data_IF_131437679369
#
_entry.id   IF_131437679369
#
_cell.length_a   1.000
_cell.length_b   1.000
_cell.length_c   1.000
_cell.angle_alpha   90.00
_cell.angle_beta   90.00
_cell.angle_gamma   90.00
#
_symmetry.space_group_name_H-M   'P 1'
#
loop_
_entity.id
_entity.type
_entity.pdbx_description
1 polymer ?
#
# COMPACT_ATOMS: atom_id res chain seq x y z
N UNK A 1 28.96 -1.20 -17.02
CA UNK A 1 27.81 -1.78 -16.93
C UNK A 1 27.71 -1.93 -18.94
N UNK A 2 27.03 -2.41 -18.83
CA UNK A 2 26.81 -3.33 -20.09
C UNK A 2 25.24 -1.96 -20.93
N UNK A 3 25.66 -2.09 -22.34
CA UNK A 3 24.37 -1.63 -23.37
C UNK A 3 22.87 -1.97 -23.19
N UNK A 4 23.24 -3.49 -22.78
CA UNK A 4 21.55 -4.28 -22.40
C UNK A 4 20.97 -3.51 -20.90
N UNK A 5 22.07 -3.71 -20.37
CA UNK A 5 22.04 -2.97 -18.56
C UNK A 5 21.24 -2.04 -18.58
N UNK A 6 21.92 -0.82 -19.81
CA UNK A 6 21.27 0.51 -19.71
C UNK A 6 19.73 0.64 -20.50
N UNK A 7 19.51 -0.14 -21.41
CA UNK A 7 18.08 -0.53 -22.22
C UNK A 7 17.14 -1.38 -21.10
N UNK A 8 17.81 -1.92 -20.17
CA UNK A 8 16.64 -2.65 -19.38
C UNK A 8 16.43 -1.40 -17.88
N UNK A 9 17.66 -0.24 -17.58
CA UNK A 9 17.66 0.40 -16.56
C UNK A 9 17.01 1.33 -17.59
N UNK A 10 16.84 1.91 -18.65
CA UNK A 10 15.67 2.56 -19.22
C UNK A 10 14.44 2.56 -19.44
N UNK A 11 14.09 1.01 -19.49
CA UNK A 11 12.87 0.47 -19.39
C UNK A 11 12.39 0.60 -18.44
N UNK A 12 12.63 0.18 -17.31
CA UNK A 12 12.04 -0.03 -15.98
C UNK A 12 12.60 1.45 -15.29
N UNK A 13 12.90 2.79 -15.65
CA UNK A 13 12.91 3.95 -15.47
C UNK A 13 11.83 5.08 -16.44
N UNK A 14 10.98 3.95 -17.49
CA UNK A 14 10.16 4.61 -18.33
C UNK A 14 8.79 4.14 -17.78
N UNK A 15 8.75 2.54 -17.89
CA UNK A 15 7.58 2.26 -16.85
C UNK A 15 7.70 2.71 -15.35
N UNK A 16 8.92 3.50 -14.77
CA UNK A 16 8.39 3.88 -13.68
C UNK A 16 8.08 5.24 -13.70
N UNK A 17 8.40 5.74 -14.98
CA UNK A 17 8.07 7.65 -15.11
C UNK A 17 6.43 7.31 -15.84
N UNK A 18 6.04 5.97 -16.08
CA UNK A 18 4.75 5.78 -16.24
C UNK A 18 3.87 5.35 -15.37
N UNK A 19 4.16 5.19 -14.05
CA UNK A 19 3.70 5.00 -13.10
C UNK A 19 3.34 6.54 -12.34
N UNK A 20 1.84 6.80 -12.01
CA UNK A 20 1.87 8.39 -12.19
C UNK A 20 2.28 8.63 -10.75
N UNK A 21 2.77 9.94 -10.35
CA UNK A 21 2.65 10.33 -9.21
C UNK A 21 1.59 10.96 -9.19
N UNK A 22 0.61 11.02 -10.17
CA UNK A 22 -1.19 11.08 -10.03
C UNK A 22 -1.97 10.42 -11.22
N UNK A 23 -1.84 8.97 -10.17
CA UNK A 23 -2.74 8.02 -10.62
C UNK A 23 -4.67 9.32 -10.47
N UNK A 24 -4.77 9.16 -11.63
CA UNK A 24 -6.17 9.95 -11.74
C UNK A 24 -7.27 8.96 -11.92
N UNK A 25 -7.97 8.93 -10.90
CA UNK A 25 -9.04 7.93 -10.19
C UNK A 25 -9.96 7.92 -11.29
N UNK A 26 -9.91 8.60 -12.41
CA UNK A 26 -10.88 8.90 -13.15
C UNK A 26 -10.27 8.21 -14.96
N UNK A 27 -9.39 8.07 -14.92
CA UNK A 27 -8.69 7.89 -16.30
C UNK A 27 -8.39 6.05 -16.39
N UNK A 28 -7.64 5.50 -15.05
CA UNK A 28 -7.30 4.23 -15.07
C UNK A 28 -8.06 3.66 -13.76
N UNK A 29 -8.52 2.09 -14.40
CA UNK A 29 -8.92 1.90 -12.93
C UNK A 29 -8.08 0.85 -12.10
N UNK A 30 -7.46 1.18 -10.84
CA UNK A 30 -6.98 -0.25 -9.68
C UNK A 30 -7.37 -1.22 -9.36
N UNK A 31 -7.02 -2.28 -9.45
CA UNK A 31 -7.27 -3.63 -9.47
C UNK A 31 -7.21 -3.80 -8.29
N UNK A 32 -8.30 -3.71 -7.16
CA UNK A 32 -8.21 -3.61 -5.19
C UNK A 32 -8.35 -5.35 -5.49
N UNK A 33 -8.21 -5.55 -4.30
CA UNK A 33 -8.51 -7.23 -4.13
C UNK A 33 -9.93 -6.92 -3.05
N UNK A 34 -10.82 -6.63 -4.52
CA UNK A 34 -12.67 -6.36 -3.55
C UNK A 34 -13.09 -6.90 -2.50
N UNK A 35 -13.27 -8.29 -3.00
CA UNK A 35 -13.55 -9.05 -2.09
C UNK A 35 -13.02 -9.64 -1.04
N UNK A 36 -12.00 -9.80 -0.90
CA UNK A 36 -10.93 -9.62 0.45
C UNK A 36 -10.98 -8.24 1.66
N UNK A 37 -11.56 -7.07 0.76
CA UNK A 37 -11.76 -5.66 1.14
C UNK A 37 -12.99 -5.61 1.64
N UNK A 38 -14.44 -6.36 0.95
CA UNK A 38 -15.46 -6.48 1.88
C UNK A 38 -15.96 -7.76 2.57
N UNK A 39 -15.25 -8.00 2.30
CA UNK A 39 -15.68 -9.76 3.20
C UNK A 39 -15.26 -9.38 4.29
N UNK A 40 -13.64 -9.12 5.00
CA UNK A 40 -12.74 -8.85 5.73
C UNK A 40 -12.74 -7.64 6.46
N UNK A 41 -13.12 -6.50 5.91
CA UNK A 41 -13.05 -5.12 6.03
C UNK A 41 -11.27 -4.89 6.51
N UNK A 42 -10.04 -5.73 5.18
CA UNK A 42 -9.00 -5.08 5.12
C UNK A 42 -9.14 -3.70 4.79
N UNK A 43 -8.46 -3.21 5.11
CA UNK A 43 -7.49 -1.66 5.36
C UNK A 43 -6.44 -1.70 3.77
N UNK A 44 -6.34 -0.42 2.84
CA UNK A 44 -5.64 -0.69 1.74
C UNK A 44 -4.77 0.42 2.28
N UNK A 45 -3.37 -0.19 2.06
CA UNK A 45 -2.25 1.26 2.16
C UNK A 45 -1.76 2.01 1.01
N UNK A 46 -1.96 3.07 1.62
CA UNK A 46 -1.53 4.04 0.08
C UNK A 46 -0.37 4.13 -0.36
N UNK A 47 0.82 3.48 0.02
CA UNK A 47 1.65 3.51 -0.70
C UNK A 47 1.62 2.53 -1.49
N UNK A 48 0.59 1.40 -1.36
CA UNK A 48 0.19 -0.03 -2.24
C UNK A 48 0.08 1.12 -3.22
N UNK A 49 -1.00 1.79 -3.87
CA UNK A 49 -1.90 2.51 -4.77
C UNK A 49 -0.84 3.30 -5.51
N UNK A 50 0.09 3.96 -4.29
CA UNK A 50 0.69 5.22 -4.71
C UNK A 50 1.99 4.85 -4.18
N UNK A 51 2.81 4.44 -5.16
CA UNK A 51 3.98 3.72 -4.25
C UNK A 51 5.24 5.11 -4.35
N UNK A 52 5.25 6.33 -5.15
CA UNK A 52 5.84 7.35 -5.16
C UNK A 52 5.72 8.66 -4.21
N UNK A 53 4.01 8.32 -3.57
CA UNK A 53 3.73 9.04 -2.77
C UNK A 53 4.82 9.83 -1.45
N UNK A 54 4.66 10.66 -0.67
CA UNK A 54 5.94 11.23 0.27
C UNK A 54 5.45 10.54 1.30
N UNK A 55 6.27 9.65 2.11
CA UNK A 55 6.13 8.68 3.34
C UNK A 55 6.07 9.90 4.57
N UNK A 56 4.90 9.28 5.39
CA UNK A 56 5.02 9.72 6.68
C UNK A 56 6.17 9.03 7.26
N UNK A 57 6.63 10.31 8.05
CA UNK A 57 7.88 10.01 9.14
C UNK A 57 7.79 10.87 10.61
N UNK A 58 8.02 9.89 11.27
CA UNK A 58 8.49 10.39 12.75
C UNK A 58 9.69 9.82 13.73
N UNK A 59 10.27 10.95 14.53
CA UNK A 59 11.56 10.90 15.04
C UNK A 59 10.85 11.11 16.31
N UNK A 60 11.80 9.85 17.22
CA UNK A 60 11.68 9.78 18.46
C UNK A 60 13.52 9.48 18.85
N UNK A 61 13.89 10.46 20.16
CA UNK A 61 15.45 10.73 20.66
C UNK A 61 16.07 9.75 20.32
N UNK A 62 15.57 8.58 20.10
CA UNK A 62 15.94 7.13 20.38
C UNK A 62 15.54 6.06 18.81
N UNK A 63 14.63 6.69 17.88
CA UNK A 63 14.88 5.71 16.43
C UNK A 63 13.89 6.61 16.10
N UNK A 64 14.43 6.42 14.55
CA UNK A 64 13.75 6.84 13.36
C UNK A 64 12.49 5.18 12.81
N UNK A 65 11.23 6.44 12.47
CA UNK A 65 10.24 5.23 12.22
C UNK A 65 9.64 5.96 10.34
N UNK A 66 9.53 5.02 9.77
CA UNK A 66 8.53 4.79 8.95
C UNK A 66 6.87 4.91 8.83
N UNK A 67 6.05 5.87 8.77
CA UNK A 67 5.04 5.25 8.89
C UNK A 67 4.21 4.83 7.34
N UNK A 68 3.21 3.71 7.55
CA UNK A 68 2.53 3.10 6.55
C UNK A 68 1.03 3.56 6.80
N UNK A 69 0.25 4.18 5.74
CA UNK A 69 -0.81 4.48 6.51
C UNK A 69 -1.71 3.77 5.61
N UNK A 70 -2.80 3.24 6.57
CA UNK A 70 -3.73 2.50 5.73
C UNK A 70 -5.10 2.50 6.14
N UNK A 71 -6.47 2.81 4.87
CA UNK A 71 -7.47 3.36 4.88
C UNK A 71 -8.62 2.30 4.28
N UNK A 72 -10.01 2.26 5.52
CA UNK A 72 -10.87 1.70 4.91
C UNK A 72 -11.59 2.39 3.24
N UNK A 73 -11.76 1.44 2.40
CA UNK A 73 -12.60 2.08 1.17
C UNK A 73 -13.79 1.43 1.00
N UNK A 74 -14.04 0.70 1.77
CA UNK A 74 -15.34 -0.21 1.98
C UNK A 74 -16.74 1.00 1.18
N UNK A 75 -17.53 0.73 0.35
CA UNK A 75 -18.60 1.45 0.00
C UNK A 75 -19.51 1.90 1.27
N UNK A 76 -20.04 1.18 2.08
CA UNK A 76 -20.57 1.17 2.84
C UNK A 76 -20.38 1.61 4.30
N UNK A 77 -18.72 1.94 4.50
CA UNK A 77 -18.20 2.62 5.23
C UNK A 77 -18.10 3.87 5.60
N UNK A 78 -18.56 4.80 6.31
CA UNK A 78 -18.08 6.28 6.75
C UNK A 78 -17.15 6.53 7.73
N UNK A 79 -16.58 5.38 8.37
CA UNK A 79 -15.33 5.35 9.41
C UNK A 79 -14.50 6.58 8.73
N UNK A 80 -13.86 7.22 9.49
CA UNK A 80 -12.52 8.24 10.02
C UNK A 80 -11.63 8.21 10.50
N UNK A 81 -11.05 6.49 10.25
CA UNK A 81 -10.26 5.96 10.93
C UNK A 81 -9.02 5.69 9.97
N UNK A 82 -7.82 5.77 10.46
CA UNK A 82 -6.95 5.26 9.31
C UNK A 82 -5.81 4.22 10.81
N UNK A 83 -5.45 3.32 10.19
CA UNK A 83 -4.23 2.80 10.90
C UNK A 83 -3.02 3.28 10.44
N UNK A 84 -1.87 3.88 11.14
CA UNK A 84 -0.81 4.31 11.09
C UNK A 84 0.40 3.25 12.01
N UNK A 85 0.99 2.27 11.14
CA UNK A 85 2.23 1.29 10.70
C UNK A 85 3.24 1.89 11.54
N UNK A 86 3.98 2.89 12.54
CA UNK A 86 5.07 3.19 12.62
C UNK A 86 6.46 1.87 12.60
N UNK A 87 6.97 2.07 12.12
CA UNK A 87 7.79 1.06 10.83
C UNK A 87 9.38 1.75 11.30
N UNK A 88 9.83 0.69 12.51
CA UNK A 88 11.38 1.70 12.40
C UNK A 88 12.32 0.76 13.54
N UNK A 89 13.77 0.63 12.63
CA UNK A 89 14.80 -0.38 12.76
C UNK A 89 14.50 -1.02 14.08
N UNK A 90 14.95 -2.60 13.80
CA UNK A 90 14.69 -3.71 14.82
C UNK A 90 16.38 -3.62 15.90
N UNK A 91 16.81 -3.54 17.00
CA UNK A 91 18.20 -3.70 17.77
C UNK A 91 17.86 -5.17 18.26
N UNK A 92 18.50 -6.16 17.90
CA UNK A 92 19.43 -7.56 18.33
C UNK A 92 19.89 -8.02 17.04
N UNK A 93 20.87 -8.31 17.20
CA UNK A 93 22.30 -9.15 16.86
C UNK A 93 21.82 -10.19 16.09
N UNK A 94 21.78 -9.96 14.30
CA UNK A 94 21.81 -11.36 13.70
C UNK A 94 20.78 -11.50 12.91
N UNK A 95 19.55 -10.67 13.10
CA UNK A 95 19.14 -10.41 12.13
C UNK A 95 17.29 -10.18 13.02
N UNK A 96 16.81 -9.03 12.77
CA UNK A 96 15.57 -8.34 13.75
C UNK A 96 14.62 -8.04 12.86
N UNK A 97 13.22 -8.61 12.98
CA UNK A 97 12.21 -8.28 12.23
C UNK A 97 12.44 -6.54 12.42
N UNK A 98 11.45 -5.67 11.86
CA UNK A 98 11.48 -4.10 12.29
C UNK A 98 10.54 -4.15 13.28
N UNK A 99 10.70 -3.04 14.24
CA UNK A 99 9.74 -3.00 15.52
C UNK A 99 8.24 -2.01 14.66
N UNK A 100 7.67 -2.61 14.92
CA UNK A 100 6.07 -2.48 14.01
C UNK A 100 5.23 -1.97 15.43
N UNK A 101 4.69 -0.53 15.30
CA UNK A 101 3.71 0.12 16.53
C UNK A 101 2.49 0.86 15.49
N UNK A 102 1.39 -0.39 15.68
CA UNK A 102 0.06 0.36 14.99
C UNK A 102 -0.54 0.95 15.56
N UNK A 103 -0.99 2.22 15.42
CA UNK A 103 -2.26 3.39 15.81
C UNK A 103 -3.33 3.43 15.31
N UNK A 104 -4.21 3.65 15.81
CA UNK A 104 -5.58 3.66 15.04
C UNK A 104 -5.49 5.86 15.36
N UNK A 105 -5.73 6.29 14.07
CA UNK A 105 -6.31 7.49 14.16
C UNK A 105 -7.71 7.65 13.97
N UNK A 106 -8.45 8.16 14.41
CA UNK A 106 -9.84 8.89 14.00
C UNK A 106 -9.48 10.24 14.13
N UNK A 107 -9.19 10.63 12.84
CA UNK A 107 -8.57 12.20 12.38
C UNK A 107 -9.10 13.23 12.28
N UNK A 108 -11.59 12.96 12.51
CA UNK A 108 -12.26 13.50 12.69
C UNK A 108 -12.46 13.83 14.63
N UNK A 109 -12.56 12.89 14.87
CA UNK A 109 -12.70 12.89 16.45
C UNK A 109 -11.31 13.08 17.21
N UNK A 110 -10.19 13.12 16.55
CA UNK A 110 -8.32 13.18 16.91
C UNK A 110 -8.80 12.31 18.21
N UNK A 111 -8.95 11.45 18.20
CA UNK A 111 -8.86 9.69 18.98
C UNK A 111 -7.69 8.93 18.27
N UNK A 112 -6.74 8.67 19.70
CA UNK A 112 -5.94 7.68 19.22
C UNK A 112 -6.31 6.00 20.10
N UNK A 113 -5.59 5.07 19.74
CA UNK A 113 -5.74 4.00 20.15
C UNK A 113 -4.51 2.90 19.03
N UNK A 114 -4.18 2.10 20.82
CA UNK A 114 -3.42 1.00 20.02
C UNK A 114 -3.92 0.15 19.48
N UNK A 115 -3.99 -0.62 17.82
CA UNK A 115 -4.37 -1.48 17.29
C UNK A 115 -4.04 -3.03 18.03
N UNK A 116 -3.09 -3.06 19.10
CA UNK A 116 -2.99 -4.28 19.94
C UNK A 116 -4.02 -4.53 21.02
N UNK A 117 -4.16 -3.20 21.86
CA UNK A 117 -4.88 -3.34 22.87
C UNK A 117 -6.46 -3.17 22.63
N UNK A 118 -6.55 -2.39 21.53
CA UNK A 118 -7.56 -1.48 21.68
C UNK A 118 -8.18 -0.61 22.24
N UNK A 119 -7.58 0.37 23.55
CA UNK A 119 -7.81 0.72 24.38
C UNK A 119 -6.86 2.40 24.05
N UNK A 120 -7.44 3.40 24.67
CA UNK A 120 -7.00 5.01 24.36
C UNK A 120 -5.86 4.69 24.90
N UNK A 121 -4.99 5.62 24.68
CA UNK A 121 -3.49 5.69 24.61
C UNK A 121 -2.91 6.15 26.22
N UNK A 122 -2.54 5.77 26.59
CA UNK A 122 -1.76 5.81 28.07
C UNK A 122 -0.26 5.35 27.61
N UNK A 123 0.97 6.47 28.30
CA UNK A 123 2.35 5.72 28.01
C UNK A 123 3.03 5.81 26.57
N UNK A 124 3.86 5.04 26.41
CA UNK A 124 4.90 5.00 25.45
C UNK A 124 4.83 5.11 23.86
N UNK A 125 3.66 4.92 23.33
CA UNK A 125 3.11 5.48 22.55
C UNK A 125 2.46 6.52 21.90
N UNK A 126 2.79 7.84 23.08
CA UNK A 126 1.93 8.88 23.04
C UNK A 126 3.20 10.04 22.21
N UNK A 127 4.29 9.37 22.69
CA UNK A 127 5.60 10.14 22.38
C UNK A 127 5.54 10.01 20.51
N UNK A 128 5.32 9.04 19.95
CA UNK A 128 5.34 8.93 18.63
C UNK A 128 4.36 9.65 17.97
N UNK A 129 2.75 9.41 18.65
CA UNK A 129 2.04 10.84 18.22
C UNK A 129 2.49 11.96 18.10
N UNK A 130 2.85 12.40 19.35
CA UNK A 130 3.05 13.74 19.62
C UNK A 130 4.25 14.40 18.77
N UNK A 131 5.60 13.05 18.39
CA UNK A 131 6.22 13.62 17.18
C UNK A 131 5.73 13.80 15.72
N UNK A 132 5.14 13.26 15.28
CA UNK A 132 4.05 12.69 13.99
C UNK A 132 3.88 13.75 14.24
N UNK A 133 2.78 14.69 14.99
CA UNK A 133 2.04 15.86 15.07
C UNK A 133 2.48 16.76 14.95
N UNK A 134 3.91 16.85 15.56
CA UNK A 134 4.75 18.26 15.68
C UNK A 134 5.72 18.39 14.64
N UNK A 135 6.11 17.16 13.30
CA UNK A 135 7.24 17.95 12.45
C UNK A 135 5.32 17.52 10.67
N UNK A 136 4.37 17.49 11.38
CA UNK A 136 3.55 17.42 9.92
C UNK A 136 2.10 18.49 10.03
N UNK A 137 2.26 19.92 10.19
CA UNK A 137 1.19 20.97 10.35
C UNK A 137 0.27 20.46 8.97
N UNK A 138 -0.91 20.19 9.20
CA UNK A 138 -1.63 19.30 8.22
C UNK A 138 -1.64 18.20 8.57
N UNK A 139 -1.34 17.34 9.14
CA UNK A 139 -1.39 15.75 8.59
C UNK A 139 -2.76 15.44 9.03
N UNK A 140 -3.63 15.89 9.57
CA UNK A 140 -4.96 15.40 9.30
C UNK A 140 -5.54 15.91 8.15
N UNK A 141 -5.37 17.18 7.69
CA UNK A 141 -5.81 17.18 6.23
C UNK A 141 -5.78 16.25 4.99
N UNK A 142 -4.34 16.22 5.63
CA UNK A 142 -3.84 15.19 4.39
C UNK A 142 -4.22 13.83 4.48
N UNK A 143 -4.35 12.70 5.61
CA UNK A 143 -5.08 11.95 6.09
C UNK A 143 -5.99 12.01 5.35
N UNK A 144 -6.87 12.59 5.60
CA UNK A 144 -8.52 13.04 4.98
C UNK A 144 -8.79 13.20 3.42
N UNK A 145 -7.52 13.69 2.70
CA UNK A 145 -7.55 13.59 1.43
C UNK A 145 -7.23 12.52 0.87
N UNK A 146 -6.45 11.66 1.90
CA UNK A 146 -6.06 10.71 1.46
C UNK A 146 -7.06 9.10 1.22
N UNK A 147 -7.33 9.51 2.66
CA UNK A 147 -8.39 8.26 2.58
C UNK A 147 -9.19 8.88 1.65
N UNK A 148 -10.01 10.23 1.37
CA UNK A 148 -11.28 10.37 0.15
C UNK A 148 -10.25 9.85 -1.68
N UNK A 149 -9.09 10.01 -1.70
CA UNK A 149 -8.62 9.99 -2.61
C UNK A 149 -8.96 8.72 -3.37
N UNK A 150 -8.69 7.50 -2.22
CA UNK A 150 -8.52 6.18 -2.23
C UNK A 150 -9.82 5.48 -2.01
N UNK A 151 -11.19 5.99 -1.48
CA UNK A 151 -12.51 5.84 -1.52
C UNK A 151 -13.37 6.13 -2.75
N UNK A 152 -12.88 7.37 -3.36
CA UNK A 152 -12.99 7.37 -4.77
C UNK A 152 -12.33 6.48 -5.83
N UNK A 153 -11.08 5.93 -5.69
CA UNK A 153 -10.77 5.54 -6.83
C UNK A 153 -10.81 3.97 -6.87
N UNK A 154 -11.47 3.55 -5.13
CA UNK A 154 -12.06 2.36 -5.67
C UNK A 154 -13.82 2.12 -5.68
N UNK A 155 -14.32 3.10 -5.57
CA UNK A 155 -15.50 3.42 -6.28
C UNK A 155 -15.14 3.22 -7.66
N UNK A 156 -14.64 4.20 -8.36
CA UNK A 156 -14.56 4.14 -9.96
C UNK A 156 -13.90 3.01 -10.88
N UNK A 157 -12.85 1.85 -9.74
CA UNK A 157 -12.33 0.67 -10.07
C UNK A 157 -13.15 -0.59 -10.09
N UNK A 158 -14.06 -0.72 -8.63
CA UNK A 158 -15.08 -1.01 -9.04
C UNK A 158 -15.88 -1.29 -9.84
N UNK A 159 -16.53 -0.47 -10.33
CA UNK A 159 -17.30 0.20 -11.03
C UNK A 159 -16.69 -0.46 -12.54
N UNK A 160 -15.59 -0.61 -12.31
CA UNK A 160 -15.51 -0.38 -14.15
C UNK A 160 -14.76 -2.43 -14.11
N UNK A 161 -13.94 -2.76 -13.21
CA UNK A 161 -13.43 -3.78 -13.10
C UNK A 161 -13.55 -5.31 -12.23
N UNK A 162 -15.24 -4.73 -11.59
CA UNK A 162 -15.74 -5.68 -10.84
C UNK A 162 -17.45 -6.02 -11.08
N UNK A 163 -17.47 -6.72 -12.01
CA UNK A 163 -18.89 -7.38 -12.64
C UNK A 163 -19.13 -8.63 -11.15
N UNK A 164 -20.03 -8.26 -10.61
CA UNK A 164 -20.97 -9.35 -9.91
C UNK A 164 -21.04 -10.61 -11.01
N UNK A 165 -20.31 -11.74 -10.28
CA UNK A 165 -20.17 -12.83 -10.83
C UNK A 165 -18.99 -13.48 -11.86
N UNK A 166 -18.06 -12.21 -11.91
CA UNK A 166 -16.73 -12.38 -12.75
C UNK A 166 -15.94 -12.63 -11.41
N UNK A 167 -16.22 -14.25 -11.24
CA UNK A 167 -14.72 -14.99 -10.39
C UNK A 167 -13.60 -14.96 -10.93
N UNK A 168 -12.75 -13.83 -10.94
CA UNK A 168 -11.29 -13.88 -11.03
C UNK A 168 -10.96 -15.03 -10.13
N UNK A 169 -11.21 -16.38 -10.96
CA UNK A 169 -10.55 -17.66 -10.41
C UNK A 169 -8.99 -17.27 -10.31
N UNK A 170 -8.77 -18.45 -9.85
CA UNK A 170 -7.05 -18.14 -9.72
C UNK A 170 -6.70 -17.91 -11.15
N UNK A 171 -6.19 -16.95 -11.50
CA UNK A 171 -5.40 -16.55 -12.92
C UNK A 171 -4.96 -18.14 -13.57
N UNK A 172 -6.13 -18.52 -14.38
CA UNK A 172 -5.52 -20.07 -14.94
C UNK A 172 -4.61 -19.65 -15.71
N UNK A 173 -3.55 -20.00 -15.00
CA UNK A 173 -1.97 -19.93 -15.69
C UNK A 173 -2.86 -20.72 -17.19
N UNK A 174 -2.36 -19.57 -17.73
CA UNK A 174 -2.90 -20.24 -19.47
C UNK A 174 -1.98 -21.40 -19.99
N UNK A 175 -2.61 -22.31 -19.27
CA UNK A 175 -1.60 -23.87 -19.44
C UNK A 175 -0.94 -23.98 -21.12
N UNK A 176 0.43 -22.74 -21.27
CA UNK A 176 0.88 -22.39 -22.07
C UNK A 176 1.86 -23.80 -22.22
N UNK A 177 2.04 -24.28 -23.65
CA UNK A 177 2.39 -25.68 -23.83
C UNK A 177 4.02 -26.04 -23.50
N UNK A 178 4.45 -26.77 -22.17
CA UNK A 178 5.70 -26.74 -22.13
C UNK A 178 6.67 -26.46 -23.20
N UNK A 179 6.95 -26.62 -24.54
CA UNK A 179 7.48 -26.20 -26.05
C UNK A 179 7.57 -24.58 -26.48
N UNK A 180 6.23 -24.12 -25.97
CA UNK A 180 5.97 -22.90 -26.51
C UNK A 180 6.83 -21.31 -26.12
N UNK A 181 7.05 -20.59 -26.73
CA UNK A 181 7.79 -19.26 -26.41
C UNK A 181 6.90 -19.04 -25.11
N UNK A 182 8.09 -18.55 -24.25
CA UNK A 182 7.89 -17.65 -22.81
C UNK A 182 7.16 -16.35 -23.48
N UNK A 183 6.30 -16.16 -22.35
CA UNK A 183 6.18 -14.77 -22.32
C UNK A 183 6.75 -13.71 -21.92
N UNK A 184 7.83 -14.00 -21.28
CA UNK A 184 8.66 -13.05 -20.62
C UNK A 184 9.76 -12.11 -21.95
N UNK A 185 9.46 -12.74 -22.74
CA UNK A 185 10.69 -12.05 -24.18
C UNK A 185 11.95 -12.67 -24.60
N UNK A 186 12.58 -13.34 -23.69
CA UNK A 186 13.57 -14.50 -23.53
C UNK A 186 13.74 -15.17 -25.12
N UNK A 187 12.80 -15.32 -25.48
CA UNK A 187 13.09 -16.24 -27.02
C UNK A 187 12.80 -17.71 -26.45
N UNK A 188 13.44 -18.02 -25.18
CA UNK A 188 12.99 -19.70 -24.96
C UNK A 188 11.90 -20.26 -24.58
N UNK A 189 11.43 -21.65 -25.40
CA UNK A 189 10.68 -22.24 -24.55
C UNK A 189 10.54 -22.19 -22.97
N UNK A 190 8.70 -21.92 -23.01
CA UNK A 190 8.55 -21.65 -21.47
C UNK A 190 8.63 -23.07 -20.35
N UNK A 191 9.07 -24.33 -20.77
CA UNK A 191 9.94 -25.28 -19.86
C UNK A 191 10.94 -25.20 -19.36
N UNK A 192 11.81 -24.15 -20.31
CA UNK A 192 13.16 -23.89 -20.17
C UNK A 192 13.45 -22.38 -19.52
N UNK A 193 12.30 -21.89 -19.00
CA UNK A 193 12.61 -20.29 -18.94
C UNK A 193 11.57 -20.07 -17.46
N UNK A 194 10.36 -19.83 -17.48
CA UNK A 194 9.13 -19.22 -16.37
C UNK A 194 8.58 -20.11 -15.79
N UNK A 195 8.23 -21.90 -16.50
CA UNK A 195 7.95 -22.72 -16.43
C UNK A 195 8.53 -23.99 -15.83
N UNK A 196 9.78 -23.47 -15.08
CA UNK A 196 10.83 -24.80 -14.18
C UNK A 196 10.30 -24.29 -12.79
#
# INVERSE_FOLDING_TARGET
MSGAQWNLLEMLFQVRKAAPRDLDPNREPYPFPFDEIESTSATVAFQEVFPFAEIFEAEEPNGFFIVDDQYCVREQCECTEVVLDFIGEGRERGRTPPRRRPLILDYREQRWTEQRTGRPLTGGSERLRQAHLATRPGLLAEIEGRHSLLRRLYRASKDRLHQPGQVVGPVRADRRGRNEPCPCGSGKKFKKCCGA
#
